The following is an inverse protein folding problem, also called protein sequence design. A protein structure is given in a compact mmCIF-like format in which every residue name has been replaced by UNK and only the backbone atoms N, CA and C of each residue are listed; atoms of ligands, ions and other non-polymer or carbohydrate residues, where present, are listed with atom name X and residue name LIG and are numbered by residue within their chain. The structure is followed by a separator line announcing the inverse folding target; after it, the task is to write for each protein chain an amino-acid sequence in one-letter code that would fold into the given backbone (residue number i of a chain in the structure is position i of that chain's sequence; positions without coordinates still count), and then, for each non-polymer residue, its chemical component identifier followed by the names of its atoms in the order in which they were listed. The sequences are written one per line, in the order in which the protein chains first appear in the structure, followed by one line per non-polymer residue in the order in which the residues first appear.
data_IF_740820626311
#
_entry.id   IF_740820626311
#
_cell.length_a   1.000
_cell.length_b   1.000
_cell.length_c   1.000
_cell.angle_alpha   90.00
_cell.angle_beta   90.00
_cell.angle_gamma   90.00
#
_symmetry.space_group_name_H-M   'P 1'
#
loop_
_entity.id
_entity.type
_entity.pdbx_description
1 polymer ?
#
# COMPACT_ATOMS: atom_id res chain seq x y z
N UNK A 1 -16.68 27.33 -5.82
CA UNK A 1 -16.27 25.78 -6.51
C UNK A 1 -17.61 25.06 -6.84
N UNK A 2 -17.50 24.80 -7.37
CA UNK A 2 -18.88 23.76 -8.33
C UNK A 2 -18.60 22.93 -7.41
N UNK A 3 -19.27 21.67 -6.22
CA UNK A 3 -19.79 20.90 -5.53
C UNK A 3 -19.86 19.60 -7.08
N UNK A 4 -18.99 18.67 -7.41
CA UNK A 4 -19.52 17.48 -8.47
C UNK A 4 -20.46 16.77 -7.38
N UNK A 5 -21.25 16.11 -8.00
CA UNK A 5 -22.32 15.47 -7.09
C UNK A 5 -21.84 13.87 -6.92
N UNK A 6 -20.57 13.35 -7.32
CA UNK A 6 -20.44 12.20 -7.27
C UNK A 6 -18.94 12.17 -6.41
N UNK A 7 -18.53 13.18 -6.09
CA UNK A 7 -17.29 13.49 -4.89
C UNK A 7 -17.20 12.55 -3.56
N UNK A 8 -16.46 11.68 -3.43
CA UNK A 8 -16.74 10.97 -2.10
C UNK A 8 -16.08 11.87 -0.94
N UNK A 9 -16.85 12.17 0.20
CA UNK A 9 -16.43 13.10 1.32
C UNK A 9 -16.27 11.52 2.41
N UNK A 10 -15.21 11.63 3.40
CA UNK A 10 -15.37 10.41 4.31
C UNK A 10 -16.24 11.16 5.37
N UNK A 11 -17.22 10.01 5.71
CA UNK A 11 -17.34 9.77 6.89
C UNK A 11 -16.87 10.95 8.35
N UNK A 12 -17.69 12.20 9.05
CA UNK A 12 -16.77 13.00 9.49
C UNK A 12 -16.49 12.29 11.31
N UNK A 13 -17.03 11.15 11.42
CA UNK A 13 -17.47 10.64 12.67
C UNK A 13 -16.28 9.07 12.68
N UNK A 14 -15.65 8.93 11.72
CA UNK A 14 -14.81 7.98 11.34
C UNK A 14 -14.17 7.32 12.17
N UNK A 15 -13.49 8.62 13.30
CA UNK A 15 -12.70 8.51 13.95
C UNK A 15 -12.85 7.72 15.35
N UNK A 16 -14.66 8.04 15.79
CA UNK A 16 -15.22 7.63 17.04
C UNK A 16 -15.02 6.00 17.03
N UNK A 17 -14.72 5.35 16.47
CA UNK A 17 -15.32 3.88 17.16
C UNK A 17 -14.29 2.88 16.57
N UNK A 18 -13.05 3.04 15.93
CA UNK A 18 -11.96 2.46 16.18
C UNK A 18 -11.10 2.74 16.70
N UNK A 19 -10.57 2.13 17.81
CA UNK A 19 -9.13 2.59 18.76
C UNK A 19 -8.23 2.10 17.85
N UNK A 20 -7.07 3.30 18.07
CA UNK A 20 -5.87 3.36 17.72
C UNK A 20 -4.49 2.97 18.62
N UNK A 21 -3.63 2.01 18.29
CA UNK A 21 -2.19 1.62 18.93
C UNK A 21 -1.25 2.41 18.64
N UNK A 22 -0.37 2.51 19.30
CA UNK A 22 1.27 2.87 19.18
C UNK A 22 1.96 1.74 18.66
N UNK A 23 2.55 2.05 17.31
CA UNK A 23 3.23 1.07 16.90
C UNK A 23 4.65 0.90 17.83
N UNK A 24 5.03 0.33 18.84
CA UNK A 24 5.74 0.10 19.44
C UNK A 24 6.33 1.53 19.84
N UNK A 25 7.91 2.16 19.38
CA UNK A 25 8.53 3.40 19.84
C UNK A 25 8.47 4.25 18.79
N UNK A 26 7.63 4.11 17.43
CA UNK A 26 7.60 4.97 16.30
C UNK A 26 6.58 5.74 16.75
N UNK A 27 6.32 7.20 16.00
CA UNK A 27 5.23 7.91 16.24
C UNK A 27 4.01 7.64 14.76
N UNK A 28 3.97 6.35 15.21
CA UNK A 28 2.76 5.60 13.81
C UNK A 28 1.64 5.21 15.08
N UNK A 29 0.55 5.36 14.71
CA UNK A 29 -0.69 5.17 15.63
C UNK A 29 -1.26 4.43 14.25
N UNK A 30 -1.77 2.73 14.71
CA UNK A 30 -2.20 2.38 13.70
C UNK A 30 -3.71 1.43 14.14
N UNK A 31 -4.84 1.72 13.15
CA UNK A 31 -6.12 1.17 13.48
C UNK A 31 -5.95 -0.71 14.12
N UNK A 32 -6.85 -0.87 15.36
CA UNK A 32 -6.60 -2.31 15.53
C UNK A 32 -6.89 -3.19 14.64
N UNK A 33 -7.43 -2.93 13.17
CA UNK A 33 -8.10 -3.87 12.00
C UNK A 33 -7.10 -2.29 11.25
N UNK A 34 -6.32 -3.83 10.25
CA UNK A 34 -5.73 -2.93 8.58
C UNK A 34 -6.59 -3.44 7.62
N UNK A 35 -6.97 -2.71 6.30
CA UNK A 35 -7.51 -3.30 5.30
C UNK A 35 -6.26 -4.27 4.40
N UNK A 36 -6.37 -5.21 4.23
CA UNK A 36 -5.40 -6.03 3.31
C UNK A 36 -6.03 -6.08 1.60
N UNK A 37 -5.04 -5.45 1.17
CA UNK A 37 -5.82 -5.45 -0.50
C UNK A 37 -5.26 -6.47 -0.97
N UNK A 38 -5.23 -7.92 -0.72
CA UNK A 38 -4.32 -8.80 -1.68
C UNK A 38 -5.77 -9.59 -2.65
N UNK A 39 -6.38 -9.97 -1.46
CA UNK A 39 -7.93 -10.56 -2.12
C UNK A 39 -8.64 -9.46 -2.50
N UNK A 40 -9.59 -9.63 -3.25
CA UNK A 40 -10.57 -8.81 -4.16
C UNK A 40 -10.05 -7.51 -4.50
N UNK A 41 -9.01 -7.10 -4.72
CA UNK A 41 -8.87 -5.90 -5.23
C UNK A 41 -7.48 -6.48 -6.81
N UNK A 42 -7.55 -7.60 -7.08
CA UNK A 42 -6.88 -7.51 -8.78
C UNK A 42 -8.27 -7.58 -9.56
N UNK A 43 -7.48 -7.40 -10.96
CA UNK A 43 -8.29 -7.34 -11.97
C UNK A 43 -9.58 -7.72 -12.22
N UNK A 44 -9.29 -9.26 -11.65
CA UNK A 44 -10.79 -10.02 -11.40
C UNK A 44 -11.99 -9.52 -10.70
N UNK A 45 -12.15 -8.52 -10.24
CA UNK A 45 -12.88 -8.03 -9.23
C UNK A 45 -13.21 -6.19 -10.03
N UNK A 46 -14.98 -6.48 -10.05
CA UNK A 46 -15.00 -4.96 -10.76
C UNK A 46 -14.62 -3.84 -9.70
N UNK A 47 -13.98 -2.60 -10.23
CA UNK A 47 -13.35 -1.42 -9.42
C UNK A 47 -13.93 -0.67 -8.93
N UNK A 48 -15.74 -0.72 -9.14
CA UNK A 48 -16.62 0.23 -8.17
C UNK A 48 -17.04 -1.08 -6.86
N UNK A 49 -16.41 -2.26 -7.36
CA UNK A 49 -16.70 -3.13 -5.54
C UNK A 49 -15.59 -2.80 -4.86
N UNK A 50 -14.17 -2.81 -5.46
CA UNK A 50 -12.93 -2.71 -4.73
C UNK A 50 -13.02 -1.21 -4.06
N UNK A 51 -13.62 0.09 -4.38
CA UNK A 51 -13.81 1.61 -4.48
C UNK A 51 -15.16 1.54 -2.64
N UNK A 52 -15.56 0.55 -3.41
CA UNK A 52 -17.07 0.80 -2.24
C UNK A 52 -16.19 0.26 -0.71
N UNK A 53 -15.50 -1.31 -0.74
CA UNK A 53 -15.23 -1.93 0.27
C UNK A 53 -13.97 -0.34 0.35
N UNK A 54 -13.11 0.26 0.20
CA UNK A 54 -11.83 1.32 0.63
C UNK A 54 -12.87 2.43 1.01
N UNK A 55 -13.94 2.86 0.53
CA UNK A 55 -14.56 3.86 1.09
C UNK A 55 -15.00 3.39 2.48
N UNK A 56 -15.80 2.36 2.76
CA UNK A 56 -16.48 1.92 3.84
C UNK A 56 -15.49 1.52 4.90
N UNK A 57 -14.24 0.70 4.84
CA UNK A 57 -13.33 0.21 5.84
C UNK A 57 -12.63 1.85 6.17
N UNK A 58 -12.08 3.25 5.54
CA UNK A 58 -12.01 4.91 5.51
C UNK A 58 -13.16 5.22 6.78
N UNK A 59 -14.21 5.39 5.90
CA UNK A 59 -15.81 5.77 7.20
C UNK A 59 -15.62 4.87 8.24
N UNK A 60 -15.34 3.66 8.62
CA UNK A 60 -15.15 2.66 9.97
C UNK A 60 -13.65 3.56 10.38
N UNK A 61 -12.86 4.23 10.52
CA UNK A 61 -11.74 4.25 10.90
C UNK A 61 -10.30 3.27 10.48
N UNK A 62 -10.44 2.71 9.57
CA UNK A 62 -9.70 1.40 8.96
C UNK A 62 -8.81 2.90 7.75
N UNK A 63 -7.54 3.68 8.93
CA UNK A 63 -6.59 4.11 7.85
C UNK A 63 -5.50 3.67 7.60
N UNK A 64 -5.22 2.50 7.65
CA UNK A 64 -3.97 1.12 7.75
C UNK A 64 -4.49 0.23 6.15
N UNK A 65 -4.16 0.77 5.16
CA UNK A 65 -4.21 0.01 3.75
C UNK A 65 -2.71 -0.77 3.52
N UNK A 66 -2.95 -2.26 3.21
CA UNK A 66 -1.97 -3.21 2.99
C UNK A 66 -1.56 -3.71 1.83
N UNK A 67 -1.13 -3.31 1.05
CA UNK A 67 -0.55 -3.51 -0.34
C UNK A 67 0.50 -4.42 -0.43
N UNK A 68 0.75 -4.88 -1.28
CA UNK A 68 2.35 -5.55 -1.78
C UNK A 68 2.72 -5.15 -3.69
N UNK A 69 3.48 -5.57 -3.60
CA UNK A 69 3.81 -4.93 -5.21
C UNK A 69 3.59 -6.64 -6.51
N UNK A 70 3.28 -7.60 -5.84
CA UNK A 70 2.81 -8.87 -6.23
C UNK A 70 1.37 -8.95 -6.08
N UNK A 71 0.38 -8.35 -5.35
CA UNK A 71 -0.94 -8.52 -5.04
C UNK A 71 -2.13 -8.24 -6.65
N UNK A 72 -2.72 -9.03 -6.90
CA UNK A 72 -3.80 -9.25 -7.65
C UNK A 72 -4.11 -10.58 -7.98
N UNK A 73 -4.90 -10.75 -9.00
CA UNK A 73 -4.11 -10.99 -10.21
C UNK A 73 -4.93 -9.82 -10.60
N UNK A 74 -3.62 -9.92 -12.04
CA UNK A 74 -2.25 -10.05 -12.25
C UNK A 74 -1.40 -9.51 -11.10
N UNK A 75 -0.28 -9.87 -11.19
CA UNK A 75 1.13 -8.91 -10.29
C UNK A 75 0.89 -7.42 -10.38
N UNK A 76 0.77 -6.75 -9.53
CA UNK A 76 0.77 -5.38 -9.47
C UNK A 76 -0.51 -4.56 -9.92
N UNK A 77 -1.51 -5.44 -9.88
CA UNK A 77 -3.34 -4.90 -10.54
C UNK A 77 -3.75 -4.47 -9.06
N UNK A 78 -3.20 -4.95 -8.28
CA UNK A 78 -4.31 -4.65 -7.22
C UNK A 78 -3.26 -2.31 -6.62
N UNK A 79 -2.43 -2.43 -6.47
CA UNK A 79 -1.68 -1.25 -6.59
C UNK A 79 -2.32 -0.13 -7.81
N UNK A 80 -2.34 -1.00 -8.91
CA UNK A 80 -2.70 0.44 -9.99
C UNK A 80 -4.17 0.62 -9.38
N UNK A 81 -5.11 -0.53 -8.83
CA UNK A 81 -6.40 -0.44 -8.92
C UNK A 81 -6.46 0.23 -7.82
N UNK A 82 -5.81 0.48 -6.52
CA UNK A 82 -6.14 1.01 -5.64
C UNK A 82 -5.45 2.86 -6.04
N UNK A 83 -4.54 2.94 -7.23
CA UNK A 83 -4.05 3.96 -7.56
C UNK A 83 -4.86 4.76 -7.96
N UNK A 84 -6.21 4.25 -9.29
CA UNK A 84 -7.07 4.69 -9.55
C UNK A 84 -8.03 5.05 -8.56
N UNK A 85 -8.69 4.27 -7.61
CA UNK A 85 -9.42 4.41 -6.69
C UNK A 85 -8.62 5.89 -6.23
N UNK A 86 -7.43 5.92 -5.58
CA UNK A 86 -6.75 6.82 -4.24
C UNK A 86 -6.82 8.58 -5.19
N UNK A 87 -6.48 8.50 -6.32
CA UNK A 87 -6.79 9.37 -7.27
C UNK A 87 -7.72 10.42 -6.86
N UNK A 88 -9.12 9.57 -6.75
CA UNK A 88 -10.08 9.70 -7.16
C UNK A 88 -11.00 10.49 -5.80
N UNK A 89 -10.84 9.79 -4.79
CA UNK A 89 -11.58 9.42 -3.58
C UNK A 89 -10.48 9.70 -2.27
N UNK A 90 -9.26 9.60 -2.38
CA UNK A 90 -8.52 9.25 -1.41
C UNK A 90 -7.29 10.39 -0.92
N UNK A 91 -7.24 11.02 -2.47
CA UNK A 91 -5.71 11.96 -2.17
C UNK A 91 -5.90 13.15 -1.39
N UNK A 92 -7.17 13.82 -1.06
CA UNK A 92 -7.28 14.71 -0.47
C UNK A 92 -7.09 14.20 1.42
N UNK A 93 -7.41 13.01 1.23
CA UNK A 93 -6.77 12.53 2.83
C UNK A 93 -5.74 11.37 3.08
N UNK A 94 -4.72 11.28 2.17
CA UNK A 94 -3.29 11.01 2.24
C UNK A 94 -2.87 11.12 3.63
N UNK A 95 -2.70 12.52 4.40
CA UNK A 95 -1.97 12.42 5.26
C UNK A 95 -2.50 11.73 6.39
N UNK A 96 -3.92 11.53 6.84
CA UNK A 96 -4.52 10.31 7.33
C UNK A 96 -4.78 9.18 6.92
N UNK A 97 -4.24 8.97 6.16
CA UNK A 97 -3.92 6.91 6.01
C UNK A 97 -2.02 6.75 5.94
N UNK A 98 -2.12 5.80 6.42
CA UNK A 98 -1.07 4.58 6.38
C UNK A 98 -1.16 4.09 5.39
N UNK A 99 -0.47 3.93 4.63
CA UNK A 99 -0.31 3.03 3.24
C UNK A 99 1.42 2.55 3.35
N UNK A 100 1.11 1.31 3.12
CA UNK A 100 2.11 0.43 3.56
C UNK A 100 2.31 -0.72 2.08
N UNK A 101 3.42 -0.90 1.41
CA UNK A 101 3.71 -2.18 0.26
C UNK A 101 4.70 -2.94 0.93
N UNK A 102 5.21 -4.03 0.18
CA UNK A 102 6.05 -5.07 0.33
C UNK A 102 6.63 -5.37 -1.13
N UNK A 103 7.88 -5.79 -0.71
CA UNK A 103 8.44 -6.44 -2.04
C UNK A 103 9.42 -8.16 -1.50
N UNK A 104 9.20 -8.72 -2.74
CA UNK A 104 9.86 -10.22 -2.17
C UNK A 104 9.31 -11.19 -3.19
N UNK A 105 8.39 -11.16 -4.06
CA UNK A 105 8.18 -12.62 -4.41
C UNK A 105 8.65 -11.59 -6.13
N UNK A 106 8.31 -12.44 -7.34
CA UNK A 106 8.61 -12.40 -8.67
C UNK A 106 7.50 -11.64 -9.15
N UNK A 107 8.32 -10.14 -9.59
CA UNK A 107 7.88 -9.24 -10.08
C UNK A 107 7.50 -8.97 -12.20
N UNK A 108 8.71 -9.36 -12.76
CA UNK A 108 9.59 -9.24 -14.07
C UNK A 108 9.99 -10.30 -14.22
N UNK A 109 10.01 -10.36 -15.60
CA UNK A 109 11.07 -11.45 -16.26
C UNK A 109 12.94 -10.82 -16.02
N UNK A 110 13.54 -12.01 -16.11
CA UNK A 110 15.22 -11.97 -15.63
C UNK A 110 15.80 -12.06 -14.57
N UNK A 111 16.69 -11.95 -14.77
CA UNK A 111 17.54 -12.39 -12.96
C UNK A 111 17.10 -11.33 -12.23
N UNK A 112 17.15 -10.42 -12.42
CA UNK A 112 16.75 -9.11 -11.49
C UNK A 112 14.95 -8.71 -10.62
N UNK A 113 14.43 -9.40 -11.32
CA UNK A 113 12.78 -9.67 -11.29
C UNK A 113 12.49 -10.63 -10.62
N UNK A 114 13.12 -11.74 -10.32
CA UNK A 114 12.83 -13.14 -9.40
C UNK A 114 12.74 -12.92 -8.19
N UNK A 115 12.26 -11.90 -7.70
CA UNK A 115 12.07 -11.86 -6.02
C UNK A 115 13.18 -11.25 -5.30
N UNK A 116 13.12 -12.30 -3.59
CA UNK A 116 14.34 -11.93 -3.12
C UNK A 116 14.55 -10.50 -1.98
N UNK A 117 15.59 -10.53 -1.85
CA UNK A 117 16.34 -9.64 -1.04
C UNK A 117 17.14 -7.99 -1.75
N UNK A 118 17.49 -8.22 -3.07
CA UNK A 118 19.14 -7.62 -3.36
C UNK A 118 18.27 -6.51 -3.72
N UNK A 119 19.50 -5.50 -2.71
CA UNK A 119 19.46 -3.99 -3.15
C UNK A 119 18.50 -3.18 -4.42
N UNK A 120 19.21 -4.10 -5.76
CA UNK A 120 18.42 -3.86 -6.88
C UNK A 120 17.18 -3.90 -6.87
N UNK A 121 16.59 -5.13 -6.62
CA UNK A 121 15.76 -5.43 -6.46
C UNK A 121 13.89 -4.54 -5.49
N UNK A 122 14.77 -4.62 -4.63
CA UNK A 122 13.86 -4.03 -3.48
C UNK A 122 13.71 -2.01 -3.94
N UNK A 123 14.65 -1.72 -4.49
CA UNK A 123 14.42 -0.22 -5.11
C UNK A 123 13.63 0.21 -6.09
N UNK A 124 13.73 -1.13 -7.21
CA UNK A 124 13.34 -0.98 -8.39
C UNK A 124 11.84 -1.36 -8.25
N UNK A 125 11.22 -2.29 -7.19
CA UNK A 125 9.85 -2.53 -6.66
C UNK A 125 9.26 -1.50 -5.75
N UNK A 126 10.04 -0.74 -4.50
CA UNK A 126 9.45 0.49 -4.60
C UNK A 126 9.25 1.87 -5.69
N UNK A 127 10.24 1.71 -6.64
CA UNK A 127 9.77 3.00 -7.60
C UNK A 127 8.55 2.77 -8.26
N UNK A 128 8.53 1.13 -9.03
CA UNK A 128 7.19 0.54 -9.34
C UNK A 128 5.99 0.94 -8.65
N UNK A 129 6.24 0.35 -7.44
CA UNK A 129 4.92 0.06 -6.15
C UNK A 129 4.08 1.94 -6.27
N UNK A 130 5.48 3.14 -6.17
CA UNK A 130 4.43 4.38 -6.31
C UNK A 130 4.50 4.36 -7.28
N UNK A 131 4.68 4.33 -8.50
CA UNK A 131 4.62 4.56 -10.09
C UNK A 131 2.48 4.12 -9.42
N UNK A 132 2.90 3.01 -10.08
CA UNK A 132 1.25 2.17 -9.86
C UNK A 132 0.44 2.70 -9.22
N UNK A 133 0.47 3.48 -7.35
CA UNK A 133 -0.28 3.55 -6.22
C UNK A 133 -0.87 4.92 -7.05
N UNK A 134 0.63 5.80 -7.58
CA UNK A 134 0.17 6.98 -7.73
C UNK A 134 0.37 8.19 -6.64
N UNK A 135 1.66 7.99 -5.66
CA UNK A 135 2.05 8.45 -4.68
C UNK A 135 3.05 8.86 -4.47
N UNK A 136 3.60 9.85 -3.81
CA UNK A 136 5.25 9.98 -3.82
C UNK A 136 5.98 9.22 -2.57
N UNK A 137 5.20 8.98 -1.76
CA UNK A 137 5.65 7.70 -0.57
C UNK A 137 4.77 6.97 0.18
N UNK A 138 5.53 5.91 0.61
CA UNK A 138 4.42 5.03 1.76
C UNK A 138 4.88 4.94 2.86
N UNK A 139 4.02 4.74 3.76
CA UNK A 139 4.14 5.23 5.26
C UNK A 139 5.52 3.58 5.97
N UNK A 140 4.85 2.61 5.31
CA UNK A 140 5.83 1.38 5.31
C UNK A 140 5.69 0.74 4.18
N UNK A 141 7.59 0.43 4.40
CA UNK A 141 8.01 -0.77 3.67
C UNK A 141 8.42 -2.08 3.57
N UNK A 142 7.74 -3.18 3.28
CA UNK A 142 8.18 -4.21 3.74
C UNK A 142 9.66 -5.06 3.09
N UNK A 143 10.67 -5.61 3.44
CA UNK A 143 10.49 -6.88 2.89
C UNK A 143 9.34 -8.13 3.10
N UNK A 144 9.17 -8.70 2.15
CA UNK A 144 7.86 -9.55 2.01
C UNK A 144 8.25 -10.77 2.61
N UNK A 145 9.19 -11.06 2.21
CA UNK A 145 10.40 -12.15 2.66
C UNK A 145 11.85 -12.36 2.61
N UNK A 146 12.35 -13.33 3.59
CA UNK A 146 13.39 -13.50 3.68
C UNK A 146 14.33 -14.10 2.77
N UNK A 147 15.26 -13.49 2.19
CA UNK A 147 16.22 -14.02 1.08
C UNK A 147 17.16 -14.68 1.33
N UNK A 148 17.45 -15.89 1.70
CA UNK A 148 18.81 -16.74 2.27
C UNK A 148 19.76 -16.46 1.31
N UNK A 149 19.99 -15.72 0.15
CA UNK A 149 20.86 -16.22 -1.08
C UNK A 149 21.57 -15.15 -1.53
N UNK A 150 20.29 -13.50 -0.47
CA UNK A 150 21.38 -12.52 -0.17
C UNK A 150 21.64 -12.04 0.72
N UNK A 151 23.18 -11.28 1.22
CA UNK A 151 23.32 -11.01 2.14
C UNK A 151 22.54 -10.12 3.05
N UNK A 152 22.10 -10.46 3.88
CA UNK A 152 21.22 -9.50 5.21
C UNK A 152 21.42 -7.97 5.36
N UNK A 153 22.94 -7.44 5.04
CA UNK A 153 23.35 -6.26 5.53
C UNK A 153 22.82 -5.88 3.83
N UNK A 154 23.12 -6.53 2.38
CA UNK A 154 22.21 -5.49 1.31
C UNK A 154 20.49 -5.32 1.65
N UNK A 155 19.93 -6.17 1.85
CA UNK A 155 18.43 -6.14 1.92
C UNK A 155 18.53 -4.68 3.31
N UNK A 156 19.10 -4.61 4.22
CA UNK A 156 18.81 -3.63 5.39
C UNK A 156 19.75 -2.55 4.60
N UNK A 157 20.62 -2.36 4.03
CA UNK A 157 21.37 -1.15 3.24
C UNK A 157 20.25 -0.34 2.66
N UNK A 158 19.24 -1.57 1.42
CA UNK A 158 18.57 -0.99 0.50
C UNK A 158 17.28 -0.26 1.49
N UNK A 159 16.69 -0.74 2.41
CA UNK A 159 15.64 -0.52 3.02
C UNK A 159 16.10 0.73 3.72
N UNK A 160 17.35 0.78 4.41
CA UNK A 160 17.78 2.17 4.95
C UNK A 160 17.98 3.68 3.75
N UNK A 161 18.39 2.66 2.41
CA UNK A 161 17.88 4.00 1.32
C UNK A 161 16.71 4.68 0.75
N UNK A 162 15.89 3.41 1.27
CA UNK A 162 14.22 4.12 1.14
C UNK A 162 13.60 5.22 1.78
N UNK A 163 14.63 4.67 2.98
CA UNK A 163 14.17 5.85 4.39
C UNK A 163 14.77 7.06 3.93
N UNK A 164 15.64 7.20 3.67
CA UNK A 164 16.65 8.57 2.95
C UNK A 164 16.18 9.42 1.89
#
# INVERSE_FOLDING_TARGET
MTYRADEYRADSDRYDQTPYRRCGRTGLDLPVVSLGLWHNFGDDVPLARQQAILRRAFDLGVTHFDLANNYGPPYGSAERNFGTIFARDFRPYRDELILSTKAGYDMWPGPYGQGGGSRKYLLASLDQSLARMGVDYVDIFYSHRFDPTTPLEETMGALDTAVR
#
